data_IF_745602362719
#
_entry.id   IF_745602362719
#
_cell.length_a   1.000
_cell.length_b   1.000
_cell.length_c   1.000
_cell.angle_alpha   90.00
_cell.angle_beta   90.00
_cell.angle_gamma   90.00
#
_symmetry.space_group_name_H-M   'P 1'
#
loop_
_entity.id
_entity.type
_entity.pdbx_description
1 polymer ?
#
# COMPACT_ATOMS: atom_id res chain seq x y z
N UNK A 1 -13.37 -5.28 8.77
CA UNK A 1 -14.34 -5.06 7.87
C UNK A 1 -13.67 -4.74 6.85
N UNK A 2 -13.59 -4.86 5.47
CA UNK A 2 -13.25 -4.84 4.23
C UNK A 2 -13.84 -3.63 3.73
N UNK A 3 -12.60 -2.73 2.83
CA UNK A 3 -13.22 -1.92 2.00
C UNK A 3 -13.65 -2.05 0.92
N UNK A 4 -14.54 -1.71 0.23
CA UNK A 4 -14.88 -1.68 -1.47
C UNK A 4 -13.63 -1.27 -1.84
N UNK A 5 -13.80 -1.43 -3.47
CA UNK A 5 -13.29 -0.88 -4.49
C UNK A 5 -13.52 0.54 -4.31
N UNK A 6 -14.63 1.31 -4.20
CA UNK A 6 -14.38 3.02 -4.37
C UNK A 6 -13.97 3.22 -2.79
N UNK A 7 -14.13 3.00 -1.66
CA UNK A 7 -13.33 3.34 -0.98
C UNK A 7 -11.82 3.35 -0.87
N UNK A 8 -11.37 2.46 -1.41
CA UNK A 8 -10.18 2.35 -1.66
C UNK A 8 -10.13 3.51 -2.96
N UNK A 9 -10.32 3.38 -3.89
CA UNK A 9 -10.10 4.48 -4.86
C UNK A 9 -10.34 5.79 -4.63
N UNK A 10 -11.27 6.21 -3.94
CA UNK A 10 -10.96 7.48 -2.85
C UNK A 10 -9.99 8.08 -1.95
N UNK A 11 -9.30 7.06 -1.36
CA UNK A 11 -8.24 7.15 -0.65
C UNK A 11 -6.79 7.36 -1.58
N UNK A 12 -7.02 6.72 -2.46
CA UNK A 12 -5.86 6.37 -3.92
C UNK A 12 -5.67 8.21 -3.73
N UNK A 13 -6.76 8.60 -4.49
CA UNK A 13 -6.75 10.00 -5.29
C UNK A 13 -6.91 10.70 -3.86
N UNK A 14 -7.25 11.02 -3.02
CA UNK A 14 -7.05 11.78 -1.86
C UNK A 14 -5.64 12.26 -1.63
N UNK A 15 -5.03 10.98 -1.61
CA UNK A 15 -3.36 11.80 -0.87
C UNK A 15 -2.63 10.75 -2.51
N UNK A 16 -3.14 10.84 -3.79
CA UNK A 16 -2.19 11.09 -4.97
C UNK A 16 -1.28 9.92 -5.13
N UNK A 17 -1.51 8.55 -4.46
CA UNK A 17 -1.08 7.51 -4.37
C UNK A 17 0.41 7.86 -3.94
N UNK A 18 0.13 8.47 -2.70
CA UNK A 18 1.35 8.49 -1.86
C UNK A 18 2.74 9.22 -2.47
N UNK A 19 2.64 9.63 -3.49
CA UNK A 19 3.90 9.73 -4.40
C UNK A 19 4.26 10.85 -3.63
N UNK A 20 4.34 11.38 -3.14
CA UNK A 20 5.13 12.38 -2.11
C UNK A 20 5.28 12.30 -0.84
N UNK A 21 5.06 10.70 -0.66
CA UNK A 21 4.77 10.15 1.00
C UNK A 21 6.24 9.75 1.19
N UNK A 22 5.71 9.19 2.58
CA UNK A 22 7.24 8.41 3.58
C UNK A 22 6.51 7.27 3.89
N UNK A 23 7.41 6.13 3.55
CA UNK A 23 6.66 4.70 4.50
C UNK A 23 7.43 4.84 6.35
N UNK A 24 6.17 5.34 6.88
CA UNK A 24 6.44 5.34 8.21
C UNK A 24 7.01 3.81 9.17
N UNK A 25 6.50 3.11 8.60
CA UNK A 25 6.76 1.23 9.50
C UNK A 25 6.20 0.43 7.90
N UNK A 26 6.55 -0.56 8.40
CA UNK A 26 6.45 -1.72 7.63
C UNK A 26 6.23 -2.83 8.36
N UNK A 27 5.29 -3.27 8.59
CA UNK A 27 5.53 -4.47 9.79
C UNK A 27 4.78 -5.79 9.47
N UNK A 28 4.71 -7.02 9.86
CA UNK A 28 3.87 -8.16 10.21
C UNK A 28 4.07 -8.38 11.30
N UNK A 29 2.35 -8.80 11.42
CA UNK A 29 2.03 -9.72 12.57
C UNK A 29 1.54 -10.97 12.88
N UNK A 30 1.20 -11.94 13.73
CA UNK A 30 -0.06 -12.53 14.06
C UNK A 30 -1.13 -12.37 15.04
N UNK A 31 -2.05 -12.46 14.95
CA UNK A 31 -3.31 -12.33 16.00
C UNK A 31 -3.81 -13.98 16.37
N UNK A 32 -3.89 -13.93 17.31
CA UNK A 32 -4.49 -15.19 17.91
C UNK A 32 -5.49 -16.35 16.96
N UNK A 33 -5.23 -17.35 16.22
CA UNK A 33 -6.05 -18.09 15.42
C UNK A 33 -6.22 -17.31 14.44
N UNK A 34 -6.21 -16.31 14.14
CA UNK A 34 -5.55 -15.65 12.58
C UNK A 34 -4.69 -15.71 11.76
N UNK A 35 -4.78 -15.92 10.49
CA UNK A 35 -3.25 -15.87 9.29
C UNK A 35 -2.66 -14.57 9.37
N UNK A 36 -1.24 -14.99 8.54
CA UNK A 36 -0.18 -13.34 8.81
C UNK A 36 -1.28 -12.48 8.47
N UNK A 37 -0.88 -11.20 8.70
CA UNK A 37 -1.36 -10.03 8.68
C UNK A 37 -0.33 -8.91 8.70
N UNK A 38 -0.03 -7.85 7.71
CA UNK A 38 0.26 -6.97 7.31
C UNK A 38 0.25 -5.65 7.36
N UNK A 39 0.90 -4.35 8.22
CA UNK A 39 0.23 -3.07 8.12
C UNK A 39 1.79 -2.65 7.44
N UNK A 40 1.55 -1.26 7.06
CA UNK A 40 2.38 -0.51 6.24
C UNK A 40 1.67 0.87 6.65
N UNK A 41 2.46 1.95 7.29
CA UNK A 41 2.35 3.21 7.90
C UNK A 41 2.76 4.31 6.90
N UNK A 42 2.02 5.15 5.85
CA UNK A 42 2.36 6.23 5.27
C UNK A 42 2.40 7.49 5.98
N UNK A 43 3.14 8.24 5.94
CA UNK A 43 2.98 9.52 5.63
C UNK A 43 2.61 10.58 4.44
N UNK A 44 1.57 11.29 4.25
CA UNK A 44 1.34 11.56 2.53
C UNK A 44 0.65 12.62 2.99
N UNK A 45 0.64 13.62 1.77
CA UNK A 45 -0.43 14.82 1.74
C UNK A 45 -1.73 14.50 1.30
N UNK A 46 -2.63 15.03 1.88
CA UNK A 46 -4.24 15.17 2.09
C UNK A 46 -4.57 16.52 0.66
N UNK A 47 -4.63 16.23 -0.51
CA UNK A 47 -5.06 16.50 -1.52
C UNK A 47 -6.41 17.37 -1.86
N UNK A 48 -7.56 16.97 -1.16
CA UNK A 48 -8.83 17.27 -1.06
C UNK A 48 -8.76 18.79 0.18
N UNK A 49 -7.80 18.41 0.95
CA UNK A 49 -7.69 20.04 2.10
C UNK A 49 -7.05 21.06 1.62
N UNK A 50 -7.18 22.44 1.33
CA UNK A 50 -5.73 23.51 0.86
C UNK A 50 -5.33 23.63 1.81
N UNK A 51 -4.01 23.92 0.94
CA UNK A 51 -2.60 23.54 2.55
C UNK A 51 -1.43 22.86 1.79
N UNK A 52 -0.58 22.40 3.11
CA UNK A 52 0.18 21.42 2.94
C UNK A 52 0.05 20.48 4.72
N UNK A 53 -1.52 19.73 4.17
CA UNK A 53 -2.03 18.70 5.17
C UNK A 53 -0.83 17.60 5.00
N UNK A 54 -0.61 17.15 5.80
CA UNK A 54 -0.49 15.75 6.03
C UNK A 54 -0.65 14.79 6.82
N UNK A 55 -0.95 13.87 6.54
CA UNK A 55 -1.57 12.80 7.60
C UNK A 55 -0.31 11.44 7.42
N UNK A 56 -1.34 10.84 8.61
CA UNK A 56 -0.68 9.26 8.85
C UNK A 56 -1.90 8.28 8.31
N UNK A 57 -1.25 7.34 7.19
CA UNK A 57 -2.55 6.66 6.58
C UNK A 57 -2.02 4.98 6.75
N UNK A 58 -2.86 4.83 7.68
CA UNK A 58 -2.25 3.04 8.00
C UNK A 58 -3.00 1.93 6.90
N UNK A 59 -2.60 1.27 6.68
CA UNK A 59 -2.88 0.27 5.26
C UNK A 59 -3.08 -1.03 6.34
N UNK A 60 -3.78 -1.98 6.20
CA UNK A 60 -3.47 -3.08 7.07
C UNK A 60 -3.79 -3.68 5.99
N UNK A 61 -3.43 -5.54 5.54
CA UNK A 61 -3.49 -6.26 4.49
C UNK A 61 -3.72 -8.01 5.78
N UNK A 62 -5.02 -8.41 5.45
CA UNK A 62 -5.15 -9.05 6.33
C UNK A 62 -5.18 -10.54 5.14
N UNK A 63 -4.86 -12.10 6.11
CA UNK A 63 -4.71 -13.37 5.54
C UNK A 63 -3.99 -13.07 4.27
N UNK A 64 -2.58 -12.84 4.86
CA UNK A 64 -1.82 -12.22 4.03
C UNK A 64 -1.27 -13.41 3.16
N UNK A 65 -1.30 -13.75 2.22
CA UNK A 65 -0.67 -15.15 1.17
C UNK A 65 0.71 -14.63 1.15
N UNK A 66 1.24 -13.86 0.21
CA UNK A 66 2.22 -13.13 -0.43
C UNK A 66 3.11 -11.93 0.25
N UNK A 67 3.91 -12.05 0.92
CA UNK A 67 4.69 -10.61 1.24
C UNK A 67 6.12 -10.68 0.56
N UNK A 68 6.81 -9.78 -0.22
CA UNK A 68 8.10 -9.26 -0.78
C UNK A 68 8.54 -7.91 -0.54
N UNK A 69 9.47 -8.15 0.14
CA UNK A 69 10.31 -6.92 0.34
C UNK A 69 11.88 -6.93 0.08
N UNK A 70 12.35 -6.26 -1.29
CA UNK A 70 13.56 -6.22 -1.64
C UNK A 70 14.21 -5.04 -1.34
N UNK A 71 15.15 -4.68 -0.01
CA UNK A 71 15.61 -3.05 0.24
C UNK A 71 17.05 -3.10 0.65
N UNK A 72 17.46 -2.00 -0.15
CA UNK A 72 18.39 -1.24 -0.69
C UNK A 72 18.91 -0.67 0.60
N UNK A 73 20.18 -0.29 1.06
CA UNK A 73 20.47 -0.32 2.64
C UNK A 73 20.08 1.32 2.73
N UNK A 74 20.25 2.09 1.85
CA UNK A 74 20.38 4.12 1.75
C UNK A 74 18.68 4.57 1.73
N UNK A 75 17.68 4.16 1.31
CA UNK A 75 16.46 4.98 0.95
C UNK A 75 15.27 3.84 0.98
N UNK A 76 14.70 3.14 1.96
CA UNK A 76 14.00 2.48 2.15
C UNK A 76 12.60 3.02 1.96
N UNK A 77 12.42 4.27 3.09
CA UNK A 77 11.20 4.69 3.17
C UNK A 77 10.73 5.80 2.10
N UNK A 78 11.67 6.40 0.99
CA UNK A 78 11.34 7.23 0.34
C UNK A 78 9.97 6.63 -0.90
N UNK A 79 9.06 6.94 -1.33
CA UNK A 79 8.32 6.73 -2.41
C UNK A 79 8.08 7.24 -3.44
N UNK A 80 8.57 6.51 -4.75
CA UNK A 80 8.73 7.47 -6.29
C UNK A 80 7.88 7.27 -6.68
N UNK A 81 7.63 6.38 -7.24
CA UNK A 81 6.57 6.09 -7.98
C UNK A 81 4.81 5.69 -7.96
N UNK A 82 4.86 5.73 -6.45
CA UNK A 82 3.43 6.11 -5.65
C UNK A 82 3.24 4.77 -5.05
N UNK A 83 2.52 4.38 -4.40
CA UNK A 83 1.28 2.92 -3.86
C UNK A 83 0.35 3.08 -4.77
N UNK A 84 0.48 1.75 -4.90
CA UNK A 84 -1.02 0.89 -5.85
C UNK A 84 -1.57 -0.12 -5.07
N UNK A 85 -2.90 0.21 -4.92
CA UNK A 85 -3.97 -0.76 -4.17
C UNK A 85 -4.92 -1.15 -5.12
N UNK A 86 -4.23 -2.74 -5.57
CA UNK A 86 -4.87 -3.15 -6.69
C UNK A 86 -6.20 -4.65 -5.92
N UNK A 87 -6.81 -4.41 -6.78
CA UNK A 87 -7.81 -6.01 -6.94
C UNK A 87 -7.02 -6.44 -7.65
N UNK A 88 -7.15 -8.26 -7.63
CA UNK A 88 -6.81 -9.47 -8.62
C UNK A 88 -7.84 -10.23 -8.01
N UNK A 89 -8.84 -10.66 -8.91
CA UNK A 89 -9.94 -11.72 -8.83
C UNK A 89 -10.19 -11.67 -6.93
N UNK A 90 -9.80 -12.67 -6.19
CA UNK A 90 -10.28 -13.05 -4.96
C UNK A 90 -9.37 -12.02 -3.45
N UNK A 91 -7.86 -11.63 -4.14
CA UNK A 91 -6.69 -11.13 -3.49
C UNK A 91 -7.10 -9.72 -3.62
N UNK A 92 -6.68 -8.86 -2.69
CA UNK A 92 -5.91 -7.37 -2.64
C UNK A 92 -4.38 -7.68 -2.98
N UNK A 93 -4.07 -6.50 -3.24
CA UNK A 93 -2.69 -6.23 -3.69
C UNK A 93 -1.90 -4.95 -3.02
N UNK A 94 -1.24 -4.97 -1.90
CA UNK A 94 -0.65 -3.10 -2.02
C UNK A 94 0.86 -3.35 -2.36
N UNK A 95 0.97 -2.90 -3.63
CA UNK A 95 2.09 -2.68 -4.66
C UNK A 95 2.68 -1.19 -4.13
N UNK A 96 4.15 -1.00 -3.66
CA UNK A 96 4.98 0.16 -3.05
C UNK A 96 5.91 0.21 -3.85
N UNK A 97 5.75 1.08 -4.47
CA UNK A 97 7.04 2.05 -5.42
C UNK A 97 7.67 1.09 -6.55
N UNK A 98 6.50 0.43 -7.30
CA UNK A 98 6.87 -0.33 -7.96
C UNK A 98 7.04 0.53 -9.48
N UNK A 99 8.11 0.26 -9.98
CA UNK A 99 8.56 1.41 -11.51
C UNK A 99 7.82 0.35 -12.92
N UNK A 100 6.69 0.38 -13.05
CA UNK A 100 6.59 0.02 -14.52
C UNK A 100 6.22 0.57 -15.51
N UNK A 101 5.93 0.36 -16.70
CA UNK A 101 6.14 0.83 -18.31
C UNK A 101 5.61 2.36 -18.06
N UNK A 102 5.92 3.60 -18.20
CA UNK A 102 5.16 4.82 -17.98
C UNK A 102 3.84 5.20 -17.09
N UNK A 103 4.14 4.62 -16.37
CA UNK A 103 3.47 4.88 -14.35
C UNK A 103 2.39 3.90 -14.62
N UNK A 104 2.31 3.07 -15.72
CA UNK A 104 0.55 2.31 -15.48
C UNK A 104 0.60 1.55 -14.66
N UNK A 105 -0.76 1.29 -14.18
CA UNK A 105 -0.85 -0.04 -13.64
C UNK A 105 -0.45 -1.48 -13.20
N UNK A 106 0.11 -2.12 -13.20
CA UNK A 106 0.66 -3.60 -13.49
C UNK A 106 -0.82 -4.31 -13.46
N UNK A 107 -1.03 -5.08 -15.13
CA UNK A 107 -1.99 -5.72 -15.24
C UNK A 107 -2.50 -7.67 -14.76
N UNK A 108 -1.16 -7.39 -13.86
CA UNK A 108 -1.61 -8.58 -13.33
C UNK A 108 -0.56 -9.23 -12.24
N UNK A 109 -0.81 -10.38 -11.02
CA UNK A 109 -0.42 -10.75 -10.22
C UNK A 109 0.98 -11.57 -10.41
N UNK A 110 1.13 -11.42 -11.92
CA UNK A 110 2.51 -12.52 -12.39
C UNK A 110 3.44 -11.31 -12.59
N UNK A 111 3.31 -9.89 -13.21
CA UNK A 111 4.16 -8.68 -13.34
C UNK A 111 4.38 -8.26 -12.36
N UNK A 112 3.93 -7.85 -11.00
CA UNK A 112 4.09 -7.73 -9.68
C UNK A 112 5.14 -8.24 -8.88
N UNK A 113 5.30 -9.95 -9.37
CA UNK A 113 6.06 -10.91 -8.82
C UNK A 113 7.27 -10.25 -9.44
N UNK A 114 7.08 -10.35 -10.90
CA UNK A 114 8.43 -10.50 -11.82
C UNK A 114 9.47 -9.04 -11.53
N UNK A 115 8.49 -7.60 -11.30
CA UNK A 115 8.82 -6.05 -11.68
C UNK A 115 8.85 -5.34 -10.22
N UNK A 116 8.02 -6.19 -9.25
CA UNK A 116 7.77 -5.34 -7.99
C UNK A 116 8.98 -5.44 -6.79
N UNK A 117 9.48 -4.98 -6.11
CA UNK A 117 10.30 -4.95 -5.05
C UNK A 117 9.61 -4.74 -3.47
N UNK A 118 8.34 -4.25 -3.18
CA UNK A 118 8.05 -4.37 -2.59
C UNK A 118 6.35 -4.19 -2.45
N UNK A 119 5.76 -5.28 -1.85
CA UNK A 119 4.39 -5.71 -2.08
C UNK A 119 4.05 -6.82 -1.27
N UNK A 120 2.55 -6.25 -0.62
CA UNK A 120 1.79 -7.47 0.07
C UNK A 120 0.64 -8.18 -0.89
N UNK A 121 0.32 -9.06 -0.87
CA UNK A 121 -0.87 -9.70 -1.34
C UNK A 121 -1.77 -10.43 -0.35
N UNK A 122 -2.71 -10.32 -0.15
CA UNK A 122 -3.79 -10.48 1.02
C UNK A 122 -5.45 -10.89 0.29
N UNK A 123 -6.23 -11.34 1.33
CA UNK A 123 -7.58 -11.87 1.38
C UNK A 123 -8.26 -10.28 1.61
N UNK A 124 -7.67 -9.71 2.68
CA UNK A 124 -8.64 -8.42 3.45
C UNK A 124 -7.88 -7.22 3.06
N UNK A 125 -8.49 -6.05 3.08
CA UNK A 125 -7.56 -5.05 3.24
C UNK A 125 -8.50 -4.07 4.31
N UNK A 126 -7.87 -3.22 4.84
CA UNK A 126 -8.17 -1.96 5.55
C UNK A 126 -7.44 -0.92 5.50
N UNK A 127 -7.98 0.23 5.23
CA UNK A 127 -7.20 1.50 5.49
C UNK A 127 -8.08 2.65 6.17
N UNK A 128 -7.10 3.15 7.43
CA UNK A 128 -7.09 3.89 8.13
C UNK A 128 -6.21 5.16 8.03
N UNK A 129 -6.95 6.44 8.35
CA UNK A 129 -6.26 7.81 8.63
C UNK A 129 -6.41 7.70 10.07
N UNK A 130 -4.83 8.23 10.81
CA UNK A 130 -4.50 7.77 12.17
C UNK A 130 -4.00 9.03 12.59
N UNK A 131 -4.12 9.15 13.62
CA UNK A 131 -3.27 10.24 14.39
C UNK A 131 -2.30 10.13 15.07
N UNK A 132 -1.27 11.18 15.66
CA UNK A 132 -0.08 11.08 15.81
C UNK A 132 0.23 10.25 17.06
#
# INVERSE_FOLDING_TARGET
MTLSMEQVSKVSEAFHRFEDGLIISFEFFYLPNEPLAAQVIFHARDHRIKGNVWKKVKVIVGAVEELSAKIKGNQFNSICSGVRILKFDDVWCVEIDGNYDMDADPTSLAQIREDGELYIIGRQIKILEIED
#
